data_IF_196329918031
#
_entry.id   IF_196329918031
#
_cell.length_a   1.000
_cell.length_b   1.000
_cell.length_c   1.000
_cell.angle_alpha   90.00
_cell.angle_beta   90.00
_cell.angle_gamma   90.00
#
_symmetry.space_group_name_H-M   'P 1'
#
loop_
_entity.id
_entity.type
_entity.pdbx_description
1 polymer ?
#
# COMPACT_ATOMS: atom_id res chain seq x y z
N UNK A 1 29.39 21.40 -22.82
CA UNK A 1 29.32 22.36 -22.28
C UNK A 1 27.58 22.69 -22.87
N UNK A 2 26.66 22.84 -21.47
CA UNK A 2 25.33 23.49 -21.88
C UNK A 2 23.95 22.99 -23.23
N UNK A 3 23.11 22.43 -22.49
CA UNK A 3 22.09 23.38 -22.32
C UNK A 3 20.86 23.25 -22.79
N UNK A 4 19.62 23.26 -22.96
CA UNK A 4 18.12 23.09 -23.15
C UNK A 4 17.81 22.10 -23.59
N UNK A 5 16.38 21.32 -23.21
CA UNK A 5 15.75 22.41 -23.24
C UNK A 5 14.15 22.19 -23.19
N UNK A 6 13.52 20.47 -23.45
CA UNK A 6 11.91 20.54 -23.91
C UNK A 6 10.94 20.69 -22.85
N UNK A 7 10.36 22.26 -23.80
CA UNK A 7 9.16 23.26 -23.62
C UNK A 7 7.96 22.04 -24.02
N UNK A 8 6.92 21.74 -23.52
CA UNK A 8 5.74 21.22 -23.68
C UNK A 8 5.06 22.44 -24.06
N UNK A 9 3.90 22.84 -25.36
CA UNK A 9 3.31 23.69 -25.72
C UNK A 9 2.19 23.83 -24.54
N UNK A 10 1.51 25.17 -24.48
CA UNK A 10 0.25 25.93 -24.08
C UNK A 10 -1.28 25.37 -24.43
N UNK A 11 -2.10 25.65 -23.44
CA UNK A 11 -3.34 25.48 -23.23
C UNK A 11 -3.94 26.50 -23.89
N UNK A 12 -5.48 26.44 -24.49
CA UNK A 12 -6.33 27.21 -25.09
C UNK A 12 -7.61 27.39 -23.77
N UNK A 13 -8.38 28.04 -23.54
CA UNK A 13 -9.18 28.64 -22.49
C UNK A 13 -10.46 28.28 -22.80
N UNK A 14 -11.42 27.97 -21.76
CA UNK A 14 -13.01 28.53 -21.56
C UNK A 14 -13.71 27.29 -20.60
N UNK A 15 -13.85 27.31 -19.24
CA UNK A 15 -15.10 27.70 -18.93
C UNK A 15 -15.44 28.53 -17.49
N UNK A 16 -15.74 29.55 -17.62
CA UNK A 16 -16.21 29.99 -16.49
C UNK A 16 -17.30 29.09 -15.17
N UNK A 17 -17.09 29.71 -14.11
CA UNK A 17 -18.16 28.66 -12.76
C UNK A 17 -19.81 29.60 -12.60
N UNK A 18 -20.64 28.29 -12.55
CA UNK A 18 -22.13 29.13 -12.19
C UNK A 18 -22.09 28.98 -10.76
N UNK A 19 -22.91 29.32 -10.18
CA UNK A 19 -23.20 30.23 -8.61
C UNK A 19 -23.84 29.54 -7.61
N UNK A 20 -23.44 29.41 -6.34
CA UNK A 20 -24.25 28.35 -5.47
C UNK A 20 -25.40 28.54 -4.92
N UNK A 21 -26.08 27.32 -4.55
CA UNK A 21 -27.47 27.64 -4.39
C UNK A 21 -28.04 26.47 -2.97
N UNK A 22 -28.14 27.51 -2.10
CA UNK A 22 -28.88 27.05 -0.53
C UNK A 22 -29.03 25.97 0.04
N UNK A 23 -28.81 26.39 0.97
CA UNK A 23 -29.40 26.01 2.64
C UNK A 23 -30.81 25.73 2.78
N UNK A 24 -30.76 24.58 3.03
CA UNK A 24 -32.08 24.52 4.14
C UNK A 24 -32.42 23.78 5.08
N UNK A 25 -32.36 23.92 6.38
CA UNK A 25 -32.17 24.02 7.68
C UNK A 25 -32.76 22.36 8.04
N UNK A 26 -32.38 21.73 9.08
CA UNK A 26 -33.17 20.97 10.48
C UNK A 26 -34.21 20.13 10.10
N UNK A 27 -33.81 19.00 10.85
CA UNK A 27 -34.84 18.92 12.22
C UNK A 27 -33.64 17.88 13.08
N UNK A 28 -34.12 18.02 14.12
CA UNK A 28 -33.18 17.48 14.92
C UNK A 28 -34.52 16.92 16.39
N UNK A 29 -34.19 15.15 15.97
CA UNK A 29 -34.89 14.60 17.19
C UNK A 29 -33.82 13.87 17.92
N UNK A 30 -34.10 14.45 19.31
CA UNK A 30 -33.24 13.49 20.45
C UNK A 30 -34.11 12.90 20.97
N UNK A 31 -33.99 11.73 21.32
CA UNK A 31 -35.07 10.81 22.22
C UNK A 31 -33.67 9.65 22.70
N UNK A 32 -33.47 10.27 24.10
CA UNK A 32 -33.07 9.53 25.26
C UNK A 32 -32.64 10.02 26.76
N UNK A 33 -33.22 9.29 28.17
CA UNK A 33 -33.06 7.96 28.25
C UNK A 33 -33.78 7.43 29.41
N UNK A 34 -33.35 6.57 30.11
CA UNK A 34 -33.65 5.97 31.13
C UNK A 34 -34.76 4.89 31.11
N UNK A 35 -34.07 3.40 31.56
CA UNK A 35 -33.34 2.61 33.07
C UNK A 35 -33.70 1.87 33.76
N UNK A 36 -33.00 1.13 34.30
CA UNK A 36 -32.69 -0.41 35.14
C UNK A 36 -33.01 -1.62 34.25
N UNK A 37 -31.98 -2.63 34.99
CA UNK A 37 -31.55 -2.54 36.65
C UNK A 37 -31.78 -3.97 36.39
N UNK A 38 -30.28 -4.91 36.75
CA UNK A 38 -29.96 -5.71 37.88
C UNK A 38 -29.05 -6.80 37.88
N UNK A 39 -28.13 -6.67 38.78
CA UNK A 39 -27.14 -7.82 39.14
C UNK A 39 -27.15 -8.78 39.40
N UNK A 40 -25.40 -9.66 39.57
CA UNK A 40 -24.91 -10.54 39.87
C UNK A 40 -25.48 -12.33 39.53
N UNK A 41 -24.13 -12.55 39.59
CA UNK A 41 -22.90 -13.22 40.43
C UNK A 41 -22.33 -14.32 39.59
N UNK A 42 -20.74 -14.77 39.94
CA UNK A 42 -19.95 -15.46 40.41
C UNK A 42 -19.81 -16.55 39.04
N UNK A 43 -18.48 -17.08 38.92
CA UNK A 43 -17.08 -17.07 39.64
C UNK A 43 -16.65 -18.79 39.04
N UNK A 44 -15.55 -18.64 38.74
CA UNK A 44 -14.69 -19.62 38.17
C UNK A 44 -13.31 -19.21 38.00
N UNK A 45 -12.14 -19.22 38.50
CA UNK A 45 -10.92 -19.61 38.52
C UNK A 45 -10.34 -21.13 38.23
N UNK A 46 -9.52 -21.27 37.50
CA UNK A 46 -8.46 -22.11 37.87
C UNK A 46 -6.97 -21.48 38.12
N UNK A 47 -6.21 -21.68 38.89
CA UNK A 47 -4.98 -22.73 39.27
C UNK A 47 -3.73 -21.53 37.94
N UNK A 48 -3.33 -20.97 39.18
CA UNK A 48 -1.26 -20.98 39.14
C UNK A 48 -0.63 -22.27 39.13
N UNK A 49 0.36 -22.38 38.42
CA UNK A 49 1.08 -23.93 38.04
C UNK A 49 2.47 -22.84 37.93
N UNK A 50 3.76 -23.07 39.12
CA UNK A 50 5.25 -22.53 38.61
C UNK A 50 5.82 -22.83 37.87
N UNK A 51 7.05 -22.11 37.93
CA UNK A 51 7.92 -22.56 36.93
C UNK A 51 9.21 -21.46 36.78
N UNK A 52 9.58 -20.97 37.59
CA UNK A 52 11.42 -20.52 37.48
C UNK A 52 11.78 -19.73 36.68
N UNK A 53 11.91 -18.48 37.10
CA UNK A 53 13.41 -18.01 36.70
C UNK A 53 14.52 -18.65 36.55
N UNK A 54 15.37 -18.42 35.27
CA UNK A 54 16.94 -18.63 35.40
C UNK A 54 17.09 -17.52 34.86
N UNK A 55 18.56 -16.96 35.52
CA UNK A 55 19.47 -15.86 34.80
C UNK A 55 20.97 -16.84 34.60
N UNK A 56 21.55 -16.81 33.85
CA UNK A 56 22.89 -16.62 33.24
C UNK A 56 22.61 -16.67 31.63
N UNK A 57 23.67 -15.50 31.39
CA UNK A 57 24.90 -15.76 29.70
C UNK A 57 24.56 -14.57 29.44
N UNK A 58 25.74 -14.09 29.18
CA UNK A 58 26.32 -12.96 28.43
C UNK A 58 27.00 -13.16 27.10
N UNK A 59 27.11 -13.33 26.30
CA UNK A 59 27.58 -13.47 25.18
C UNK A 59 27.25 -12.96 23.73
N UNK A 60 28.83 -12.14 23.63
CA UNK A 60 29.23 -10.86 22.79
C UNK A 60 29.02 -11.29 21.02
N UNK A 61 28.64 -10.12 20.37
CA UNK A 61 28.47 -10.25 18.83
C UNK A 61 27.24 -10.70 18.17
N UNK A 62 26.54 -9.95 17.80
CA UNK A 62 25.43 -9.44 17.15
C UNK A 62 24.52 -10.65 16.78
N UNK A 63 23.18 -11.51 16.75
CA UNK A 63 22.55 -11.88 15.91
C UNK A 63 21.58 -11.88 16.63
N UNK A 64 20.32 -11.35 16.61
CA UNK A 64 18.84 -11.34 16.79
C UNK A 64 18.53 -10.46 17.86
N UNK A 65 17.52 -9.60 17.90
CA UNK A 65 16.34 -8.51 18.47
C UNK A 65 15.42 -9.64 18.53
N UNK A 66 15.66 -9.87 19.75
CA UNK A 66 14.53 -11.02 20.60
C UNK A 66 13.05 -9.95 20.52
N UNK A 67 12.50 -10.26 19.37
CA UNK A 67 10.92 -9.52 19.46
C UNK A 67 10.27 -10.08 20.01
N UNK A 68 10.05 -9.90 21.65
CA UNK A 68 9.39 -10.33 22.52
C UNK A 68 7.46 -9.83 21.95
N UNK A 69 6.83 -10.76 20.94
CA UNK A 69 5.83 -10.82 20.82
C UNK A 69 5.16 -11.61 22.25
N UNK A 70 4.53 -10.55 22.77
CA UNK A 70 3.71 -11.62 23.77
C UNK A 70 2.87 -12.83 23.10
N UNK A 71 3.28 -14.43 23.56
CA UNK A 71 3.04 -15.93 23.26
C UNK A 71 1.30 -15.29 22.76
N UNK A 72 0.70 -14.62 21.73
CA UNK A 72 -0.74 -14.97 21.30
C UNK A 72 -0.29 -16.66 21.30
N UNK A 73 -1.14 -17.05 22.32
CA UNK A 73 -0.98 -18.65 22.98
C UNK A 73 -2.34 -18.71 22.20
N UNK A 74 -1.56 -19.96 20.81
CA UNK A 74 -2.54 -20.40 19.69
C UNK A 74 -3.37 -20.02 18.80
N UNK A 75 -2.65 -20.19 17.56
CA UNK A 75 -2.96 -19.70 16.12
C UNK A 75 -1.78 -19.13 15.06
N UNK A 76 -1.51 -20.44 14.76
CA UNK A 76 -0.59 -20.55 13.79
C UNK A 76 -0.54 -20.05 12.03
N UNK A 77 -2.15 -20.53 12.38
CA UNK A 77 -2.76 -20.64 10.85
C UNK A 77 -3.52 -19.11 10.20
N UNK A 78 -3.26 -18.11 11.26
CA UNK A 78 -4.27 -17.03 10.91
C UNK A 78 -3.48 -15.77 10.93
N UNK A 79 -2.14 -15.68 10.29
CA UNK A 79 -1.73 -14.45 9.73
C UNK A 79 -1.46 -13.63 8.46
N UNK A 80 -2.31 -12.36 8.27
CA UNK A 80 -1.81 -12.00 6.69
C UNK A 80 -0.94 -11.31 7.05
N UNK A 81 -0.23 -11.51 5.80
CA UNK A 81 1.16 -11.22 5.62
C UNK A 81 0.93 -9.86 4.37
N UNK A 82 1.12 -8.78 5.09
CA UNK A 82 1.20 -7.58 3.68
C UNK A 82 2.56 -7.15 3.39
N UNK A 83 2.69 -7.43 2.24
CA UNK A 83 3.80 -6.60 1.27
C UNK A 83 3.80 -5.47 0.62
N UNK A 84 4.51 -4.60 0.81
CA UNK A 84 4.68 -3.59 0.74
C UNK A 84 5.89 -2.87 -0.20
N UNK A 85 5.17 -2.05 -1.22
CA UNK A 85 6.24 -1.02 -2.03
C UNK A 85 5.20 0.57 -2.13
N UNK A 86 6.40 0.89 -2.99
CA UNK A 86 5.91 2.89 -3.33
C UNK A 86 5.67 2.94 -4.72
N UNK A 87 5.12 3.79 -4.81
CA UNK A 87 4.96 4.84 -5.84
C UNK A 87 5.54 6.19 -5.32
N UNK A 88 6.40 6.89 -6.18
CA UNK A 88 6.84 8.59 -6.28
C UNK A 88 7.75 8.20 -4.95
N UNK A 89 8.13 9.54 -4.75
CA UNK A 89 9.52 9.74 -3.58
C UNK A 89 8.67 10.23 -2.30
N UNK A 90 9.02 9.71 -1.34
CA UNK A 90 8.36 10.27 0.03
C UNK A 90 8.70 11.23 0.57
N UNK A 91 9.59 12.32 0.23
CA UNK A 91 9.86 13.55 0.92
C UNK A 91 9.12 14.60 0.13
N UNK A 92 8.74 15.43 1.58
CA UNK A 92 7.95 16.54 1.09
C UNK A 92 9.07 18.00 0.56
N UNK A 93 9.42 17.52 -0.50
CA UNK A 93 10.41 18.88 -1.13
C UNK A 93 9.63 19.81 -1.49
N UNK A 94 9.61 20.53 -0.77
CA UNK A 94 8.67 21.85 -0.84
C UNK A 94 10.15 22.99 -1.44
N UNK A 95 9.24 24.01 -2.50
CA UNK A 95 10.54 25.25 -2.51
C UNK A 95 9.83 26.28 -1.33
N UNK A 96 10.68 26.71 -0.68
CA UNK A 96 10.72 27.91 0.38
C UNK A 96 10.98 28.89 -0.06
N UNK A 97 11.01 29.57 -1.32
CA UNK A 97 10.90 30.50 -1.90
C UNK A 97 9.47 31.49 -1.13
N UNK A 98 9.86 33.32 -1.25
CA UNK A 98 9.11 33.86 -0.91
C UNK A 98 7.63 33.46 -2.11
N UNK A 99 6.60 33.37 -1.97
CA UNK A 99 5.37 33.31 -2.41
C UNK A 99 4.31 32.07 -2.34
N UNK A 100 3.66 31.46 -3.36
CA UNK A 100 3.05 30.52 -3.39
C UNK A 100 3.59 29.23 -3.16
N UNK A 101 3.22 28.29 -1.96
CA UNK A 101 3.69 27.62 -1.27
C UNK A 101 3.87 26.32 -2.56
N UNK A 102 4.73 25.94 -2.84
CA UNK A 102 4.81 24.73 -4.33
C UNK A 102 5.94 23.72 -3.76
N UNK A 103 6.17 22.65 -4.88
CA UNK A 103 6.81 21.23 -4.56
C UNK A 103 7.75 22.21 -5.69
N UNK A 104 9.24 21.61 -5.16
CA UNK A 104 10.45 21.80 -6.49
C UNK A 104 10.06 20.73 -7.23
N UNK A 105 10.84 21.67 -8.68
CA UNK A 105 10.75 21.41 -9.88
C UNK A 105 11.19 19.26 -9.76
N UNK A 106 10.79 18.58 -10.81
CA UNK A 106 10.60 16.90 -10.30
C UNK A 106 10.53 16.58 -9.33
N UNK A 107 10.04 17.08 -8.38
CA UNK A 107 9.36 16.35 -7.35
C UNK A 107 7.67 15.63 -8.14
N UNK A 108 7.73 14.36 -7.52
CA UNK A 108 6.40 14.20 -7.78
C UNK A 108 5.33 14.59 -7.17
N UNK A 109 4.10 14.78 -6.98
CA UNK A 109 2.48 14.90 -6.70
C UNK A 109 2.39 14.19 -5.37
N UNK A 110 2.26 13.10 -5.75
CA UNK A 110 1.78 11.82 -4.91
C UNK A 110 3.16 11.12 -4.41
N UNK A 111 3.04 10.69 -3.23
CA UNK A 111 3.66 9.58 -2.97
C UNK A 111 2.54 8.42 -2.68
N UNK A 112 2.59 6.89 -2.57
CA UNK A 112 1.34 5.89 -2.71
C UNK A 112 2.12 4.80 -1.97
N UNK A 113 2.05 4.41 -1.03
CA UNK A 113 1.72 3.02 -0.41
C UNK A 113 0.87 1.79 -0.95
N UNK A 114 1.05 0.65 -2.06
CA UNK A 114 0.71 -0.16 -2.04
C UNK A 114 0.73 -1.36 -1.48
N UNK A 115 -0.63 -1.85 -0.97
CA UNK A 115 0.27 -3.33 -0.06
C UNK A 115 -1.10 -4.46 -0.11
N UNK A 116 -0.33 -5.68 -0.43
CA UNK A 116 -0.61 -6.49 -1.11
C UNK A 116 -0.61 -7.70 0.20
N UNK A 117 -1.76 -8.08 0.66
CA UNK A 117 -2.30 -8.86 1.82
C UNK A 117 -2.59 -10.62 1.65
N UNK A 118 -1.72 -11.49 2.21
CA UNK A 118 -2.09 -13.11 1.89
C UNK A 118 -1.94 -13.80 2.98
N UNK A 119 -2.50 -14.71 2.98
CA UNK A 119 -2.00 -15.96 4.25
C UNK A 119 -0.93 -16.43 3.69
N UNK A 120 -0.68 -16.30 4.64
CA UNK A 120 0.61 -17.28 5.31
C UNK A 120 0.78 -19.00 4.45
N UNK A 121 -0.26 -19.12 4.43
CA UNK A 121 -0.63 -20.95 3.81
C UNK A 121 -0.62 -20.86 2.40
N UNK A 122 -0.69 -19.68 1.72
CA UNK A 122 -0.69 -19.43 0.06
C UNK A 122 0.67 -18.57 0.00
N UNK A 123 1.74 -18.05 0.21
CA UNK A 123 2.42 -17.53 0.40
C UNK A 123 3.56 -18.19 -0.38
N UNK A 124 3.74 -19.57 -0.31
CA UNK A 124 4.20 -20.48 -1.05
C UNK A 124 3.72 -20.54 -2.69
N UNK A 125 2.59 -21.05 -2.69
CA UNK A 125 1.78 -21.29 -3.78
C UNK A 125 1.63 -19.89 -4.94
N UNK A 126 1.64 -18.83 -3.99
CA UNK A 126 1.85 -17.44 -4.96
C UNK A 126 3.30 -16.79 -5.36
N UNK A 127 4.08 -17.53 -4.65
CA UNK A 127 5.97 -17.36 -5.43
C UNK A 127 5.96 -17.97 -6.22
N UNK A 128 5.58 -19.34 -5.93
CA UNK A 128 5.68 -20.45 -6.76
C UNK A 128 5.12 -20.32 -8.21
N UNK A 129 3.79 -19.82 -8.37
CA UNK A 129 3.24 -19.15 -9.71
C UNK A 129 4.15 -18.10 -10.16
N UNK A 130 4.47 -17.16 -9.41
CA UNK A 130 5.05 -15.86 -9.85
C UNK A 130 5.78 -16.57 -10.77
N UNK A 131 6.87 -16.98 -10.16
CA UNK A 131 7.71 -17.56 -10.89
C UNK A 131 7.56 -18.39 -12.71
N UNK A 132 6.45 -19.48 -11.83
CA UNK A 132 6.07 -19.78 -13.19
C UNK A 132 5.49 -18.82 -14.39
N UNK A 133 4.77 -17.48 -14.12
CA UNK A 133 4.55 -16.87 -15.14
C UNK A 133 6.18 -15.83 -15.80
N UNK A 134 6.80 -15.91 -14.82
CA UNK A 134 8.42 -15.34 -15.40
C UNK A 134 9.32 -16.91 -16.03
N UNK A 135 8.71 -17.42 -16.04
CA UNK A 135 9.61 -18.69 -16.77
C UNK A 135 8.80 -18.77 -18.14
N UNK A 136 7.16 -18.88 -17.96
CA UNK A 136 6.72 -18.74 -19.54
C UNK A 136 6.23 -17.91 -20.05
N UNK A 137 6.98 -16.65 -19.65
CA UNK A 137 6.51 -15.13 -20.65
C UNK A 137 8.33 -14.86 -20.61
N UNK A 138 9.79 -15.05 -20.01
CA UNK A 138 11.08 -14.91 -20.15
C UNK A 138 11.36 -15.99 -20.60
N UNK A 139 11.32 -16.96 -20.63
CA UNK A 139 11.54 -18.49 -20.81
C UNK A 139 12.52 -18.48 -19.49
N UNK A 140 13.37 -19.96 -19.41
CA UNK A 140 13.61 -21.06 -17.81
C UNK A 140 14.86 -20.02 -17.73
N UNK A 141 15.89 -19.22 -18.46
CA UNK A 141 17.10 -18.93 -18.38
C UNK A 141 17.02 -17.74 -18.00
N UNK A 142 16.05 -16.72 -18.34
CA UNK A 142 15.67 -15.88 -18.19
C UNK A 142 15.07 -15.68 -16.23
N UNK A 143 14.32 -16.60 -16.01
CA UNK A 143 13.86 -16.57 -15.47
C UNK A 143 14.75 -17.11 -13.66
N UNK A 144 15.71 -17.97 -13.99
CA UNK A 144 16.40 -18.47 -12.87
C UNK A 144 17.85 -18.31 -13.09
N UNK A 145 18.55 -17.69 -14.17
CA UNK A 145 20.02 -17.75 -14.39
C UNK A 145 20.36 -15.80 -14.10
N UNK A 146 19.03 -15.18 -14.61
CA UNK A 146 19.42 -13.87 -14.69
C UNK A 146 19.61 -13.00 -12.95
N UNK A 147 20.20 -12.04 -12.21
CA UNK A 147 20.54 -10.93 -11.29
C UNK A 147 18.85 -11.16 -11.11
N UNK A 148 17.72 -11.17 -9.80
CA UNK A 148 16.43 -11.10 -9.88
C UNK A 148 15.80 -9.75 -10.41
N UNK A 149 16.97 -8.92 -10.04
CA UNK A 149 16.28 -7.37 -10.55
C UNK A 149 15.93 -7.44 -12.39
N UNK A 150 16.66 -8.27 -13.14
CA UNK A 150 16.67 -8.38 -14.22
C UNK A 150 15.46 -8.97 -15.06
N UNK A 151 14.78 -9.75 -13.61
CA UNK A 151 13.38 -10.23 -14.05
C UNK A 151 12.12 -9.88 -13.23
N UNK A 152 12.39 -9.00 -12.62
CA UNK A 152 11.15 -8.15 -11.92
C UNK A 152 10.15 -7.55 -13.20
N UNK A 153 9.03 -8.27 -12.02
CA UNK A 153 7.45 -7.65 -12.76
C UNK A 153 7.14 -6.89 -12.22
N UNK A 154 7.65 -5.36 -12.12
CA UNK A 154 7.25 -4.26 -11.65
C UNK A 154 6.21 -3.34 -12.84
N UNK A 155 4.91 -2.68 -11.51
CA UNK A 155 3.99 -1.84 -13.06
C UNK A 155 4.70 -1.02 -14.24
N UNK A 156 5.48 0.30 -13.48
CA UNK A 156 6.46 1.03 -14.50
C UNK A 156 7.13 -0.24 -15.38
N UNK A 157 7.41 -1.23 -15.48
CA UNK A 157 8.51 -2.05 -16.31
C UNK A 157 6.95 -2.43 -17.53
N UNK A 158 5.73 -3.40 -16.79
CA UNK A 158 4.38 -3.71 -17.30
C UNK A 158 4.09 -3.01 -18.52
N UNK A 159 4.04 -0.95 -17.95
CA UNK A 159 3.92 0.11 -18.62
C UNK A 159 4.82 0.37 -19.95
N UNK A 160 6.30 -0.18 -19.56
CA UNK A 160 7.40 0.31 -20.75
C UNK A 160 7.20 -0.63 -21.78
N UNK A 161 7.17 -1.73 -21.19
CA UNK A 161 7.30 -2.54 -22.27
C UNK A 161 6.08 -2.62 -23.26
N UNK A 162 4.75 -2.35 -22.74
CA UNK A 162 3.60 -1.95 -23.34
C UNK A 162 3.61 -1.08 -24.56
N UNK A 163 4.67 0.20 -23.79
CA UNK A 163 4.11 1.44 -24.86
C UNK A 163 5.80 1.23 -26.02
N UNK A 164 6.53 0.24 -25.73
CA UNK A 164 7.51 0.27 -26.62
C UNK A 164 7.36 -0.82 -27.70
N UNK A 165 6.41 -1.85 -27.71
CA UNK A 165 6.01 -2.68 -28.54
C UNK A 165 4.85 -1.99 -29.67
N UNK A 166 4.11 -1.41 -28.74
CA UNK A 166 3.05 -0.46 -29.35
C UNK A 166 3.85 0.84 -30.22
N UNK A 167 4.30 1.34 -29.56
CA UNK A 167 5.32 2.87 -30.19
C UNK A 167 6.58 2.01 -31.50
N UNK A 168 7.21 0.85 -31.66
CA UNK A 168 7.96 0.39 -32.08
C UNK A 168 9.68 0.95 -31.38
N UNK A 169 9.42 1.87 -29.99
CA UNK A 169 10.65 2.43 -29.75
C UNK A 169 10.84 2.01 -28.21
N UNK A 170 12.23 1.34 -28.71
CA UNK A 170 12.90 0.49 -26.92
C UNK A 170 12.50 1.63 -25.46
N UNK A 171 11.78 1.38 -25.11
CA UNK A 171 12.40 2.30 -23.53
C UNK A 171 13.40 1.22 -22.74
N UNK A 172 13.44 1.73 -21.50
CA UNK A 172 14.55 1.32 -20.75
C UNK A 172 13.43 0.12 -19.81
N UNK A 173 14.14 -1.26 -19.88
CA UNK A 173 13.51 -2.47 -18.85
C UNK A 173 14.32 -2.92 -18.76
N UNK A 174 14.16 -4.35 -17.90
CA UNK A 174 14.90 -5.46 -17.26
C UNK A 174 14.87 -6.16 -18.30
N UNK A 175 16.58 -6.81 -18.19
CA UNK A 175 17.01 -8.13 -19.36
C UNK A 175 15.80 -9.13 -19.88
N UNK A 176 15.09 -9.55 -18.98
CA UNK A 176 14.29 -10.32 -19.28
C UNK A 176 13.25 -10.07 -20.36
N UNK A 177 12.87 -8.50 -20.10
CA UNK A 177 11.77 -7.95 -21.02
C UNK A 177 11.99 -8.70 -22.81
N UNK A 178 13.06 -8.49 -23.20
CA UNK A 178 13.92 -8.27 -24.52
C UNK A 178 13.12 -9.86 -24.99
N UNK A 179 12.44 -10.62 -24.31
CA UNK A 179 11.93 -11.93 -24.90
C UNK A 179 10.61 -11.19 -25.29
N UNK A 180 9.56 -10.45 -24.91
CA UNK A 180 8.60 -9.78 -25.20
C UNK A 180 8.58 -8.80 -26.65
N UNK A 181 8.39 -8.99 -27.74
CA UNK A 181 8.51 -8.12 -28.63
C UNK A 181 7.17 -8.08 -29.32
N UNK A 182 6.55 -8.08 -29.32
CA UNK A 182 4.91 -8.53 -30.35
C UNK A 182 4.22 -8.03 -28.88
N UNK A 183 2.93 -6.93 -29.27
CA UNK A 183 2.07 -6.63 -28.82
C UNK A 183 1.04 -7.76 -27.59
N UNK A 184 1.04 -8.75 -28.94
CA UNK A 184 0.50 -10.41 -28.23
C UNK A 184 0.73 -10.91 -26.97
N UNK A 185 2.25 -10.92 -27.26
CA UNK A 185 3.20 -11.12 -25.67
C UNK A 185 2.90 -10.74 -24.59
N UNK A 186 2.94 -9.02 -25.07
CA UNK A 186 2.43 -8.87 -23.97
C UNK A 186 1.52 -8.32 -23.26
N UNK A 187 0.28 -8.96 -23.90
CA UNK A 187 -0.73 -9.14 -23.76
C UNK A 187 -1.34 -10.20 -22.84
N UNK A 188 -0.25 -11.48 -23.30
CA UNK A 188 -0.31 -12.62 -22.33
C UNK A 188 0.11 -12.33 -21.04
N UNK A 189 1.58 -11.80 -21.02
CA UNK A 189 2.05 -11.36 -19.80
C UNK A 189 0.90 -10.98 -18.82
N UNK A 190 0.56 -9.47 -18.96
CA UNK A 190 -0.51 -9.54 -18.81
C UNK A 190 -1.46 -9.70 -18.03
N UNK A 191 -2.38 -10.79 -18.91
CA UNK A 191 -3.14 -11.63 -18.24
C UNK A 191 -2.74 -12.78 -17.23
N UNK A 192 -2.02 -13.13 -17.41
CA UNK A 192 -1.54 -14.33 -16.44
C UNK A 192 -0.63 -13.53 -14.73
N UNK A 193 -0.59 -12.67 -15.11
CA UNK A 193 -0.15 -11.41 -13.82
C UNK A 193 -1.57 -11.34 -13.28
N UNK A 194 -2.20 -10.57 -13.98
CA UNK A 194 -3.81 -10.83 -13.76
C UNK A 194 -4.62 -11.48 -12.77
N UNK A 195 -4.14 -13.02 -13.79
CA UNK A 195 -4.69 -14.08 -12.76
C UNK A 195 -4.44 -14.35 -11.89
N UNK A 196 -2.59 -13.95 -11.18
CA UNK A 196 -3.13 -14.15 -10.05
C UNK A 196 -3.38 -13.51 -8.77
N UNK A 197 -3.95 -11.87 -9.64
CA UNK A 197 -4.64 -11.20 -8.54
C UNK A 197 -6.68 -12.38 -8.10
N UNK A 198 -6.83 -12.44 -9.61
CA UNK A 198 -7.71 -13.52 -9.93
C UNK A 198 -7.82 -14.95 -8.99
N UNK A 199 -7.16 -15.62 -8.69
CA UNK A 199 -6.49 -16.59 -8.26
C UNK A 199 -6.39 -16.92 -6.81
N UNK A 200 -5.76 -15.40 -6.24
CA UNK A 200 -5.09 -15.82 -4.90
C UNK A 200 -6.10 -14.75 -4.18
N UNK A 201 -6.75 -14.09 -4.83
CA UNK A 201 -7.54 -12.88 -3.99
C UNK A 201 -6.54 -12.11 -3.04
N UNK A 202 -5.80 -11.71 -3.18
CA UNK A 202 -5.29 -10.87 -1.89
C UNK A 202 -5.89 -9.73 -1.48
N UNK A 203 -5.69 -9.13 -0.45
CA UNK A 203 -6.59 -8.28 0.03
C UNK A 203 -5.18 -6.84 -0.17
N UNK A 204 -6.02 -6.00 -0.88
CA UNK A 204 -5.28 -4.99 -1.12
C UNK A 204 -5.69 -3.59 -0.62
N UNK A 205 -4.68 -2.85 -0.09
CA UNK A 205 -4.78 -1.44 0.12
C UNK A 205 -3.39 -0.62 -0.76
N UNK A 206 -4.18 0.67 -0.88
CA UNK A 206 -3.71 2.01 -1.45
C UNK A 206 -3.76 2.79 -0.51
N UNK A 207 -2.58 3.86 -0.18
CA UNK A 207 -2.42 4.89 0.67
C UNK A 207 -1.64 5.66 0.26
N UNK A 208 -2.60 6.56 -0.58
CA UNK A 208 -1.94 8.04 -1.39
C UNK A 208 -1.88 9.03 -0.34
N UNK A 209 -0.77 9.70 -0.50
CA UNK A 209 -0.31 11.11 -0.06
C UNK A 209 -0.21 12.05 -1.23
N UNK A 210 -1.44 13.27 -1.28
CA UNK A 210 -1.06 14.43 -2.14
C UNK A 210 -0.29 15.38 -1.39
N UNK A 211 0.80 15.74 -1.90
CA UNK A 211 1.60 16.07 -1.62
C UNK A 211 1.61 17.97 -2.14
N UNK A 212 1.47 18.40 -3.16
CA UNK A 212 0.68 18.97 -3.32
C UNK A 212 -0.15 19.53 -2.30
N UNK A 213 -1.08 19.26 -2.29
CA UNK A 213 -2.29 19.90 -1.04
C UNK A 213 -1.82 19.73 0.09
N UNK A 214 -0.96 18.79 0.13
CA UNK A 214 -0.32 19.31 1.86
C UNK A 214 0.81 20.76 1.81
N UNK A 215 1.40 20.80 0.75
CA UNK A 215 2.02 22.18 0.25
C UNK A 215 0.91 23.02 1.07
N UNK A 216 -0.18 23.45 0.20
CA UNK A 216 -0.62 24.40 -0.40
C UNK A 216 -1.63 24.38 0.84
N UNK A 217 -1.81 23.55 1.50
CA UNK A 217 -2.96 24.12 2.93
C UNK A 217 -1.48 23.73 4.43
N UNK A 218 -0.17 23.87 4.01
CA UNK A 218 0.66 24.05 5.29
C UNK A 218 1.05 23.03 6.24
N UNK A 219 0.18 22.05 5.60
CA UNK A 219 0.72 20.30 6.42
C UNK A 219 2.00 19.75 6.44
N UNK A 220 2.57 19.90 7.49
CA UNK A 220 3.90 19.67 7.90
C UNK A 220 4.25 18.29 8.33
N UNK A 221 3.76 17.18 7.23
CA UNK A 221 4.10 15.89 8.27
C UNK A 221 4.91 14.86 7.01
N UNK A 222 5.43 14.32 6.76
CA UNK A 222 6.60 13.28 6.86
C UNK A 222 5.47 12.39 5.78
N UNK A 223 5.39 12.56 4.26
CA UNK A 223 4.72 11.76 3.58
C UNK A 223 4.72 9.80 4.21
N UNK A 224 5.92 9.64 3.93
CA UNK A 224 6.17 8.30 4.49
C UNK A 224 5.17 7.75 5.74
N UNK A 225 5.46 8.50 7.00
CA UNK A 225 4.66 8.47 8.03
C UNK A 225 3.30 8.69 7.85
N UNK A 226 3.08 9.50 7.41
CA UNK A 226 1.42 9.58 6.85
C UNK A 226 0.81 8.49 6.08
N UNK A 227 1.43 8.17 4.82
CA UNK A 227 1.28 6.73 4.08
C UNK A 227 1.09 5.33 5.35
N UNK A 228 2.49 5.45 6.20
CA UNK A 228 2.47 4.21 6.57
C UNK A 228 1.35 4.23 7.90
N UNK A 229 0.71 4.76 7.89
CA UNK A 229 -0.05 5.45 9.35
C UNK A 229 -1.67 5.32 8.75
N UNK A 230 -1.76 5.28 8.01
CA UNK A 230 -2.80 4.99 6.81
C UNK A 230 -3.27 3.58 6.90
N UNK A 231 -2.03 3.15 5.88
CA UNK A 231 -2.33 1.60 5.95
C UNK A 231 -2.25 0.51 7.02
N UNK A 232 -1.88 1.40 8.59
CA UNK A 232 -2.12 0.59 9.25
C UNK A 232 -3.38 0.77 10.02
N UNK A 233 -3.81 1.83 9.60
CA UNK A 233 -5.30 1.81 10.53
C UNK A 233 -6.32 1.32 9.74
N UNK A 234 -6.28 1.18 8.09
CA UNK A 234 -6.38 1.17 6.75
C UNK A 234 -6.77 -0.91 7.51
N UNK A 235 -5.46 -1.53 7.59
CA UNK A 235 -5.35 -3.23 7.80
C UNK A 235 -5.66 -3.56 9.47
N UNK A 236 -5.66 -2.71 10.35
CA UNK A 236 -6.00 -2.81 11.58
C UNK A 236 -7.46 -2.83 11.52
N UNK A 237 -8.00 -1.92 10.38
CA UNK A 237 -10.01 -1.98 10.75
C UNK A 237 -10.50 -3.12 10.26
N UNK A 238 -9.55 -3.34 9.02
CA UNK A 238 -10.49 -4.93 8.55
C UNK A 238 -10.05 -5.77 8.87
N UNK A 239 -8.77 -6.35 9.32
CA UNK A 239 -8.66 -7.60 10.32
C UNK A 239 -9.34 -7.60 11.56
N UNK A 240 -9.87 -6.55 12.40
CA UNK A 240 -10.81 -6.33 13.36
C UNK A 240 -11.90 -6.95 12.86
N UNK A 241 -12.41 -5.97 11.68
CA UNK A 241 -13.83 -6.07 11.50
C UNK A 241 -14.09 -7.15 10.45
N UNK A 242 -13.27 -8.03 10.32
CA UNK A 242 -13.71 -8.96 9.52
C UNK A 242 -12.84 -10.28 9.38
N UNK A 243 -11.90 -10.37 9.89
CA UNK A 243 -10.84 -11.60 10.30
C UNK A 243 -10.60 -11.96 11.71
N UNK A 244 -11.55 -11.99 12.64
CA UNK A 244 -11.59 -12.27 14.47
C UNK A 244 -10.21 -12.89 14.59
N UNK A 245 -9.39 -12.92 15.60
CA UNK A 245 -8.31 -13.66 15.54
C UNK A 245 -7.19 -13.37 15.17
N UNK A 246 -7.12 -12.81 13.70
CA UNK A 246 -6.13 -12.72 12.97
C UNK A 246 -5.45 -11.41 13.45
N UNK A 247 -3.66 -11.85 12.78
CA UNK A 247 -2.78 -10.38 12.79
C UNK A 247 -2.12 -10.55 11.77
N UNK A 248 -1.62 -9.07 11.62
CA UNK A 248 -0.97 -8.53 10.50
C UNK A 248 0.28 -8.09 10.91
N UNK A 249 0.95 -8.15 9.77
CA UNK A 249 2.53 -7.71 9.89
C UNK A 249 2.95 -7.23 8.08
N UNK A 250 3.09 -6.42 8.42
CA UNK A 250 4.28 -5.89 6.70
C UNK A 250 5.36 -6.29 6.90
N UNK A 251 5.56 -6.59 5.48
CA UNK A 251 6.76 -7.14 4.88
C UNK A 251 7.07 -6.07 3.68
N UNK A 252 8.70 -5.24 3.50
CA UNK A 252 8.90 -4.43 2.74
C UNK A 252 10.55 -4.67 2.42
N UNK A 253 10.68 -4.63 1.24
CA UNK A 253 12.30 -4.06 0.88
C UNK A 253 12.88 -3.14 1.76
N UNK A 254 14.29 -4.10 2.08
CA UNK A 254 15.11 -3.10 3.06
C UNK A 254 15.57 -2.12 2.24
N UNK A 255 15.01 -0.80 3.07
CA UNK A 255 15.60 0.68 2.62
C UNK A 255 15.97 1.80 4.11
N UNK A 256 17.34 2.12 3.62
CA UNK A 256 17.97 2.46 5.09
C UNK A 256 16.99 3.67 5.67
N UNK A 257 16.96 4.46 4.83
CA UNK A 257 15.60 5.41 5.22
C UNK A 257 14.69 5.12 5.56
N UNK A 258 13.75 4.60 5.46
CA UNK A 258 12.35 3.81 6.43
C UNK A 258 12.45 3.30 7.35
N UNK A 259 13.86 2.27 7.25
CA UNK A 259 14.47 1.76 8.61
C UNK A 259 14.67 2.74 9.47
N UNK A 260 15.12 4.21 8.98
CA UNK A 260 15.51 4.83 10.56
C UNK A 260 14.44 5.72 10.70
N UNK A 261 13.17 5.87 10.13
CA UNK A 261 11.89 6.41 10.16
C UNK A 261 11.89 5.74 11.64
N UNK A 262 11.28 4.14 11.11
CA UNK A 262 11.19 3.17 12.28
C UNK A 262 11.36 3.65 13.23
N UNK A 263 12.67 3.25 13.52
CA UNK A 263 14.00 3.41 14.35
C UNK A 263 13.69 4.89 15.12
N UNK A 264 13.25 5.84 14.59
CA UNK A 264 13.10 7.15 15.23
C UNK A 264 12.24 7.28 16.14
N UNK A 265 10.82 6.14 15.81
CA UNK A 265 9.45 6.74 16.66
C UNK A 265 8.44 7.46 15.54
N UNK A 266 8.85 7.77 14.51
CA UNK A 266 8.60 8.88 13.88
C UNK A 266 6.73 8.26 12.82
N UNK A 267 6.39 6.80 12.93
CA UNK A 267 5.01 6.11 13.25
C UNK A 267 4.38 6.67 13.97
N UNK A 268 4.95 6.22 15.08
CA UNK A 268 3.66 6.69 16.63
C UNK A 268 3.50 7.97 16.17
N UNK A 269 4.24 9.37 16.10
CA UNK A 269 3.87 10.39 15.94
C UNK A 269 3.00 10.58 14.89
N UNK A 270 2.99 10.22 13.85
CA UNK A 270 2.33 9.88 12.89
C UNK A 270 0.74 9.87 13.25
N UNK A 271 0.71 8.70 13.79
CA UNK A 271 -0.60 8.00 14.13
C UNK A 271 -1.18 9.35 15.09
N UNK A 272 -0.35 9.30 16.23
CA UNK A 272 -0.64 9.97 17.00
C UNK A 272 -1.62 11.50 16.85
N UNK A 273 -0.70 12.10 15.40
CA UNK A 273 -1.03 13.28 14.87
C UNK A 273 -2.59 13.03 14.06
N UNK A 274 -2.74 11.96 13.13
CA UNK A 274 -3.53 11.49 12.47
C UNK A 274 -5.16 10.79 13.14
N UNK A 275 -4.88 10.05 13.85
CA UNK A 275 -5.76 9.76 14.75
C UNK A 275 -6.66 10.64 15.64
N UNK A 276 -5.96 11.72 15.97
CA UNK A 276 -6.92 12.50 16.51
C UNK A 276 -8.24 13.29 16.13
N UNK A 277 -8.44 12.83 14.40
CA UNK A 277 -10.09 13.28 14.28
C UNK A 277 -10.59 11.73 13.90
N UNK A 278 -10.09 10.62 14.48
CA UNK A 278 -11.13 9.61 13.91
C UNK A 278 -12.06 9.12 15.28
N UNK A 279 -13.40 9.40 14.65
CA UNK A 279 -14.08 8.87 15.43
C UNK A 279 -14.26 7.23 16.39
N UNK A 280 -13.33 6.82 15.54
CA UNK A 280 -13.28 5.19 16.16
C UNK A 280 -11.72 4.99 15.75
N UNK A 281 -10.43 4.55 17.22
CA UNK A 281 -9.56 4.17 17.05
C UNK A 281 -9.34 2.53 16.40
N UNK A 282 -8.45 2.32 15.63
CA UNK A 282 -8.35 1.13 15.05
C UNK A 282 -6.90 0.41 16.20
N UNK A 283 -7.38 -0.97 16.31
CA UNK A 283 -6.78 -1.85 16.99
C UNK A 283 -5.50 -2.00 16.30
N UNK A 284 -4.69 -1.18 17.00
CA UNK A 284 -3.28 -1.50 16.62
C UNK A 284 -2.40 -2.61 17.15
N UNK A 285 -2.89 -2.97 17.82
CA UNK A 285 -2.60 -4.38 18.51
C UNK A 285 -2.10 -5.06 17.72
N UNK A 286 -3.16 -5.28 16.67
CA UNK A 286 -3.89 -6.32 15.74
C UNK A 286 -2.69 -6.11 13.99
N UNK A 287 -1.66 -4.83 14.41
CA UNK A 287 -0.42 -4.89 13.42
C UNK A 287 1.09 -4.63 13.96
N UNK A 288 1.85 -5.03 13.61
CA UNK A 288 3.59 -5.22 13.67
C UNK A 288 3.65 -4.08 13.75
N UNK A 289 4.17 -3.37 14.66
CA UNK A 289 4.44 -1.81 14.55
C UNK A 289 5.63 -1.44 13.50
N UNK A 290 6.48 -2.27 12.97
CA UNK A 290 7.26 -2.00 11.94
C UNK A 290 7.23 -3.12 11.08
N UNK A 291 7.48 -3.37 9.98
CA UNK A 291 7.68 -3.91 8.83
C UNK A 291 8.52 -4.61 9.07
N UNK A 292 8.93 -6.13 8.75
CA UNK A 292 9.73 -7.32 8.72
C UNK A 292 10.00 -6.92 7.31
N UNK A 293 12.00 -5.94 7.24
CA UNK A 293 12.21 -5.76 5.99
C UNK A 293 13.23 -7.20 5.67
N UNK A 294 13.07 -7.30 4.39
CA UNK A 294 13.39 -8.62 3.51
C UNK A 294 14.64 -7.94 2.96
N UNK A 295 15.92 -8.88 3.22
CA UNK A 295 16.60 -8.99 2.29
C UNK A 295 16.81 -9.77 0.96
N UNK A 296 16.53 -9.27 -0.06
CA UNK A 296 15.69 -9.48 -1.30
C UNK A 296 17.23 -10.52 -1.69
N UNK A 297 18.05 -10.64 -1.67
CA UNK A 297 19.43 -11.73 -1.88
C UNK A 297 18.72 -12.89 -0.85
N UNK A 298 18.46 -12.92 -0.22
CA UNK A 298 17.82 -13.88 0.70
C UNK A 298 16.38 -14.61 1.01
N UNK A 299 16.02 -13.83 1.03
CA UNK A 299 14.45 -14.52 0.49
C UNK A 299 13.72 -14.40 -0.45
N UNK A 300 13.87 -16.03 -0.81
CA UNK A 300 12.87 -16.22 -1.89
C UNK A 300 11.60 -15.89 -2.45
N UNK A 301 10.59 -16.45 -1.62
CA UNK A 301 9.72 -16.00 -1.78
C UNK A 301 8.95 -14.14 -1.73
N UNK A 302 9.70 -13.89 -0.42
CA UNK A 302 8.99 -12.55 -0.33
C UNK A 302 9.20 -11.23 -1.63
N UNK A 303 10.32 -11.97 -2.09
CA UNK A 303 10.86 -10.72 -3.60
C UNK A 303 10.14 -10.81 -4.20
N UNK A 304 9.38 -12.18 -4.32
CA UNK A 304 8.63 -12.43 -5.50
C UNK A 304 7.67 -11.83 -5.04
N UNK A 305 6.89 -11.72 -4.03
CA UNK A 305 5.06 -11.25 -3.72
C UNK A 305 5.33 -10.26 -3.98
N UNK A 306 6.45 -9.27 -3.05
CA UNK A 306 6.59 -7.52 -3.35
C UNK A 306 6.41 -6.81 -4.79
N UNK A 307 6.89 -7.81 -5.59
CA UNK A 307 6.48 -7.39 -6.76
C UNK A 307 5.13 -6.74 -7.09
N UNK A 308 4.22 -7.56 -6.40
CA UNK A 308 2.89 -7.17 -6.72
C UNK A 308 2.45 -6.01 -5.87
N UNK A 309 2.68 -5.55 -4.68
CA UNK A 309 3.07 -4.27 -4.13
C UNK A 309 3.13 -3.33 -5.28
N UNK A 310 4.42 -3.33 -5.58
CA UNK A 310 4.67 -2.46 -6.82
C UNK A 310 3.75 -2.12 -7.74
N UNK A 311 3.15 -2.95 -8.30
CA UNK A 311 2.11 -3.19 -9.29
C UNK A 311 0.65 -2.23 -8.84
N UNK A 312 0.55 -2.32 -7.21
CA UNK A 312 -0.54 -1.93 -6.82
C UNK A 312 -0.59 -0.11 -6.27
N UNK A 313 0.95 0.26 -5.95
CA UNK A 313 1.25 1.40 -5.75
C UNK A 313 1.40 2.41 -7.27
N UNK A 314 1.92 1.21 -8.56
CA UNK A 314 1.85 1.81 -9.42
C UNK A 314 0.54 2.22 -10.42
N UNK A 315 0.00 1.65 -9.67
CA UNK A 315 -1.60 1.24 -10.69
C UNK A 315 -2.87 2.56 -10.10
N UNK A 316 -2.32 2.31 -8.73
CA UNK A 316 -3.06 3.39 -7.76
C UNK A 316 -2.17 4.88 -7.84
N UNK A 317 -1.57 5.44 -8.28
CA UNK A 317 -0.30 6.26 -8.79
C UNK A 317 -0.92 7.13 -9.89
N UNK A 318 -0.91 5.94 -11.01
CA UNK A 318 -1.51 6.47 -12.25
C UNK A 318 -2.57 6.71 -12.47
N UNK A 319 -3.87 6.06 -11.24
CA UNK A 319 -5.40 6.56 -11.25
C UNK A 319 -5.42 8.15 -10.38
N UNK A 320 -4.42 8.12 -9.82
CA UNK A 320 -4.26 9.66 -9.43
C UNK A 320 -3.55 10.77 -10.40
N UNK A 321 -2.83 10.40 -11.28
CA UNK A 321 -2.23 11.33 -11.99
C UNK A 321 -3.60 11.17 -13.12
N UNK A 322 -3.75 10.36 -13.50
CA UNK A 322 -4.80 10.54 -15.33
C UNK A 322 -6.19 11.36 -14.44
N UNK A 323 -6.66 10.90 -13.58
CA UNK A 323 -7.69 11.79 -12.96
C UNK A 323 -8.63 10.80 -12.64
N UNK A 324 -8.14 9.74 -13.00
CA UNK A 324 -9.20 8.06 -13.38
C UNK A 324 -8.94 6.75 -13.23
N UNK A 325 -9.59 5.89 -13.56
CA UNK A 325 -9.22 4.43 -13.78
C UNK A 325 -8.60 4.53 -15.31
N UNK A 326 -7.12 3.22 -14.89
CA UNK A 326 -6.32 3.75 -16.35
C UNK A 326 -6.64 2.37 -16.84
N UNK A 327 -7.05 2.94 -17.95
CA UNK A 327 -7.40 1.96 -19.29
C UNK A 327 -6.60 1.03 -19.58
N UNK A 328 -5.01 1.13 -19.57
CA UNK A 328 -4.26 -0.26 -20.44
C UNK A 328 -4.23 -1.35 -19.27
N UNK A 329 -4.43 -2.20 -20.53
CA UNK A 329 -3.70 -3.66 -19.46
C UNK A 329 -3.23 -3.49 -18.82
N UNK A 330 -1.65 -3.03 -19.02
CA UNK A 330 -0.25 -3.11 -18.31
C UNK A 330 -0.73 -2.81 -16.98
N UNK A 331 -1.39 -1.81 -16.23
CA UNK A 331 -1.96 -1.56 -14.87
C UNK A 331 -2.58 -2.43 -14.53
N UNK A 332 -3.25 -3.51 -15.14
CA UNK A 332 -4.23 -4.54 -14.11
C UNK A 332 -5.70 -4.00 -13.30
N UNK A 333 -5.88 -2.52 -13.22
CA UNK A 333 -6.43 -1.87 -12.27
C UNK A 333 -8.03 -2.58 -12.00
N UNK A 334 -8.60 -3.40 -13.28
CA UNK A 334 -9.73 -4.30 -12.83
C UNK A 334 -9.63 -5.27 -11.83
N UNK A 335 -8.28 -5.79 -12.27
CA UNK A 335 -8.18 -7.06 -11.36
C UNK A 335 -7.52 -6.78 -9.84
N UNK A 336 -7.28 -5.46 -10.07
CA UNK A 336 -6.34 -5.25 -7.96
C UNK A 336 -7.75 -4.35 -7.80
N UNK A 337 -8.96 -3.66 -8.19
CA UNK A 337 -10.04 -3.11 -7.85
C UNK A 337 -10.54 -4.15 -6.78
N UNK A 338 -11.01 -5.07 -7.44
CA UNK A 338 -11.87 -6.57 -7.27
C UNK A 338 -11.07 -6.79 -6.01
N UNK A 339 -10.00 -6.70 -5.80
CA UNK A 339 -9.22 -7.31 -4.82
C UNK A 339 -8.87 -5.99 -3.68
N UNK A 340 -9.29 -4.65 -3.49
CA UNK A 340 -9.13 -3.90 -2.53
C UNK A 340 -10.04 -4.29 -1.43
N UNK A 341 -9.92 -3.79 -0.62
CA UNK A 341 -10.57 -3.69 0.75
C UNK A 341 -11.90 -3.20 1.09
N UNK A 342 -13.21 -3.03 1.52
CA UNK A 342 -14.45 -3.25 1.24
C UNK A 342 -14.90 -2.34 2.56
N UNK A 343 -15.33 -1.07 2.69
CA UNK A 343 -15.12 -0.43 3.79
C UNK A 343 -16.82 -1.37 4.15
N UNK A 344 -16.76 -2.25 6.19
CA UNK A 344 -17.86 -2.88 6.12
C UNK A 344 -19.49 -2.00 5.92
N UNK A 345 -19.14 -0.46 6.16
CA UNK A 345 -20.71 -0.03 6.40
C UNK A 345 -21.45 0.58 4.74
N UNK A 346 -20.16 0.69 3.72
CA UNK A 346 -20.73 1.36 2.85
C UNK A 346 -20.41 0.68 1.58
N UNK A 347 -19.60 -0.80 1.85
CA UNK A 347 -19.09 -1.09 0.47
C UNK A 347 -18.37 -0.49 -0.25
N UNK A 348 -18.24 0.48 -0.43
CA UNK A 348 -17.03 1.27 -1.33
C UNK A 348 -15.53 0.49 -0.76
N UNK A 349 -14.97 0.86 -1.99
CA UNK A 349 -13.66 0.69 -1.73
C UNK A 349 -12.59 1.75 -1.53
N UNK A 350 -13.20 3.44 -1.88
CA UNK A 350 -12.85 4.51 -1.21
C UNK A 350 -13.16 4.34 0.04
N UNK A 351 -11.74 4.91 0.75
CA UNK A 351 -11.71 4.89 2.01
C UNK A 351 -11.69 4.03 3.11
N UNK A 352 -11.56 2.90 2.06
CA UNK A 352 -11.08 1.45 2.81
C UNK A 352 -9.92 0.75 1.98
N UNK A 353 -10.20 0.17 1.21
CA UNK A 353 -9.24 -0.36 0.13
C UNK A 353 -8.44 0.64 -0.66
N UNK A 354 -8.72 1.92 -0.57
CA UNK A 354 -7.90 3.33 -1.33
C UNK A 354 -8.08 4.42 -0.89
N UNK A 355 -7.04 5.17 -0.14
CA UNK A 355 -7.53 6.14 0.64
C UNK A 355 -6.35 6.83 0.66
N UNK A 356 -6.52 8.58 0.91
CA UNK A 356 -6.00 9.58 0.12
C UNK A 356 -5.46 10.27 1.45
N UNK A 357 -4.34 10.93 1.81
CA UNK A 357 -4.23 12.37 2.82
C UNK A 357 -3.60 13.62 2.05
N UNK A 358 -4.12 14.70 1.85
CA UNK A 358 -5.05 14.94 3.47
C UNK A 358 -6.47 14.65 2.76
N UNK A 359 -7.30 14.66 3.73
CA UNK A 359 -9.09 14.39 3.58
C UNK A 359 -9.54 15.61 2.72
N UNK A 360 -8.46 16.73 2.61
CA UNK A 360 -8.96 17.44 1.77
C UNK A 360 -9.11 17.18 0.14
N UNK A 361 -8.02 16.49 -0.09
CA UNK A 361 -7.82 15.83 -1.41
C UNK A 361 -8.92 14.68 -1.83
N UNK A 362 -9.51 14.36 -2.65
CA UNK A 362 -10.23 14.01 -3.36
C UNK A 362 -9.84 12.49 -4.31
N UNK A 363 -10.29 11.14 -3.59
CA UNK A 363 -9.39 10.52 -4.89
C UNK A 363 -10.67 11.15 -6.09
N UNK A 364 -10.02 10.97 -7.25
CA UNK A 364 -11.09 10.99 -8.27
C UNK A 364 -12.20 9.87 -8.64
N UNK A 365 -13.02 10.45 -8.67
CA UNK A 365 -14.34 8.98 -8.86
C UNK A 365 -14.96 9.11 -10.40
N UNK A 366 -14.02 8.07 -11.12
CA UNK A 366 -14.62 8.34 -12.08
C UNK A 366 -15.99 6.96 -12.22
N UNK A 367 -16.92 7.40 -12.40
CA UNK A 367 -18.55 7.42 -12.39
C UNK A 367 -18.77 5.57 -11.99
N UNK A 368 -18.07 5.19 -11.74
CA UNK A 368 -18.13 3.18 -11.43
C UNK A 368 -17.84 2.88 -10.07
N UNK A 369 -17.97 3.43 -9.15
CA UNK A 369 -18.30 3.28 -7.32
C UNK A 369 -19.95 3.07 -7.16
N UNK A 370 -20.77 2.58 -8.02
CA UNK A 370 -21.87 2.23 -7.85
C UNK A 370 -21.73 0.81 -6.94
N UNK A 371 -22.93 0.91 -5.82
CA UNK A 371 -22.71 0.10 -4.81
C UNK A 371 -23.06 -1.08 -4.81
#
# INVERSE_FOLDING_TARGET
>A
MRGDGDRLPEGDPGLRPGPPGRLRRRHRLVLRPRGGGAARARAGAPAEAAGAADQAGVDPAGVGARISIRPLRGLLDQHGIFYVDEFGNHTLDRNDAPGIPTLKEGASQYFVLGAVGVRDTSRRALAERIVDVKEKHFGVLAACDLPWGDSEIKGRHLRRVARSVASGHRLDRPAAYRALVTEKQTAALFEDVGLLFDTFRPLVFAAAVDKLEMVETGRDLMPLGVAYAYLHQRVATTVGDYYSGDAAMFVADQQSQHEKFFRSGGLRDARATLDRMLRRKPEYDLVLDKPLWVDTELSHWDREILQLADIVAYSAGTYLLQGGAPEEQSYLWEQIRRCMALHQKTGLRLGAGFSMYPSSARIPTGEADDA
#
